data_IF_097008635104
#
_entry.id   IF_097008635104
#
_cell.length_a   1.000
_cell.length_b   1.000
_cell.length_c   1.000
_cell.angle_alpha   90.00
_cell.angle_beta   90.00
_cell.angle_gamma   90.00
#
_symmetry.space_group_name_H-M   'P 1'
#
loop_
_entity.id
_entity.type
_entity.pdbx_description
1 polymer ?
#
# COMPACT_ATOMS: atom_id res chain seq x y z
N UNK A 1 6.47 18.20 40.06
CA UNK A 1 5.55 16.84 40.83
C UNK A 1 5.79 16.43 39.65
N UNK A 2 6.57 15.19 40.00
CA UNK A 2 6.63 13.96 39.40
C UNK A 2 5.33 12.83 39.62
N UNK A 3 4.72 12.58 38.36
CA UNK A 3 3.63 11.61 38.62
C UNK A 3 4.27 10.14 38.99
N UNK A 4 4.26 9.45 39.60
CA UNK A 4 4.59 8.44 40.10
C UNK A 4 3.65 7.21 39.73
N UNK A 5 4.12 6.95 38.15
CA UNK A 5 2.89 5.67 37.61
C UNK A 5 3.30 4.25 38.42
N UNK A 6 3.67 4.19 38.65
CA UNK A 6 3.68 2.54 39.45
C UNK A 6 2.65 3.04 40.82
N UNK A 7 3.02 4.27 42.09
CA UNK A 7 1.66 4.31 42.53
C UNK A 7 0.44 4.47 42.34
N UNK A 8 -0.02 5.32 41.06
CA UNK A 8 -1.39 5.44 40.69
C UNK A 8 -1.40 4.48 39.91
N UNK A 9 -1.01 2.99 39.24
CA UNK A 9 -1.09 1.89 38.75
C UNK A 9 -1.49 0.99 39.80
N UNK A 10 -1.24 1.11 41.05
CA UNK A 10 -1.54 0.73 42.51
C UNK A 10 -2.58 0.79 42.37
N UNK A 11 -2.98 2.49 42.77
CA UNK A 11 -4.60 3.02 43.25
C UNK A 11 -5.73 2.90 42.23
N UNK A 12 -5.30 2.47 40.93
CA UNK A 12 -6.50 2.54 40.30
C UNK A 12 -6.96 1.04 40.40
N UNK A 13 -8.42 1.55 40.04
CA UNK A 13 -9.94 0.49 40.34
C UNK A 13 -9.54 -0.66 39.42
N UNK A 14 -10.12 -1.96 39.58
CA UNK A 14 -9.65 -2.77 38.77
C UNK A 14 -10.63 -2.60 37.11
N UNK A 15 -11.44 -1.87 36.71
CA UNK A 15 -12.12 -1.37 35.64
C UNK A 15 -11.04 -0.55 34.85
N UNK A 16 -10.85 0.33 35.42
CA UNK A 16 -9.70 1.34 34.79
C UNK A 16 -8.24 0.52 34.22
N UNK A 17 -7.82 -0.36 35.27
CA UNK A 17 -6.80 -1.34 35.17
C UNK A 17 -6.86 -2.26 33.71
N UNK A 18 -8.36 -3.07 33.77
CA UNK A 18 -8.61 -3.56 32.26
C UNK A 18 -8.68 -2.20 30.91
N UNK A 19 -9.26 -1.39 31.27
CA UNK A 19 -8.82 -0.19 29.94
C UNK A 19 -7.73 0.12 29.56
N UNK A 20 -6.73 0.26 30.27
CA UNK A 20 -5.48 0.17 30.31
C UNK A 20 -4.31 -0.55 29.62
N UNK A 21 -5.06 -1.93 29.93
CA UNK A 21 -4.39 -3.08 29.76
C UNK A 21 -4.40 -3.05 28.14
N UNK A 22 -6.22 -3.32 27.85
CA UNK A 22 -6.93 -3.17 26.23
C UNK A 22 -6.11 -1.93 25.60
N UNK A 23 -5.83 -0.86 25.96
CA UNK A 23 -5.01 -0.05 25.42
C UNK A 23 -3.37 0.18 24.93
N UNK A 24 -2.84 -0.86 25.97
CA UNK A 24 -1.85 -1.42 26.06
C UNK A 24 -1.25 -2.37 24.69
N UNK A 25 -2.45 -3.18 24.42
CA UNK A 25 -3.00 -4.44 24.08
C UNK A 25 -2.53 -3.50 23.07
N UNK A 26 -3.67 -2.54 22.27
CA UNK A 26 -3.94 -2.06 20.95
C UNK A 26 -2.75 -0.88 20.43
N UNK A 27 -1.89 -0.78 21.41
CA UNK A 27 -0.83 0.10 21.10
C UNK A 27 0.52 -0.88 20.90
N UNK A 28 0.63 -1.77 20.91
CA UNK A 28 1.45 -3.28 20.74
C UNK A 28 1.01 -3.59 19.43
N UNK A 29 -0.15 -3.58 19.30
CA UNK A 29 -0.48 -4.60 17.90
C UNK A 29 -0.80 -3.35 16.91
N UNK A 30 -0.87 -1.85 17.06
CA UNK A 30 -0.44 -1.11 16.25
C UNK A 30 0.78 -0.40 15.97
N UNK A 31 1.86 -0.52 16.87
CA UNK A 31 2.96 -0.36 16.83
C UNK A 31 3.63 -1.36 16.01
N UNK A 32 3.43 -2.85 16.03
CA UNK A 32 3.76 -3.99 15.28
C UNK A 32 3.79 -3.58 13.68
N UNK A 33 2.06 -3.23 13.19
CA UNK A 33 1.91 -2.82 12.11
C UNK A 33 2.94 -1.44 11.61
N UNK A 34 2.85 -0.57 12.12
CA UNK A 34 3.83 0.46 11.66
C UNK A 34 5.03 0.04 11.65
N UNK A 35 5.82 -0.90 12.35
CA UNK A 35 7.20 -1.52 11.79
C UNK A 35 7.29 -2.30 10.56
N UNK A 36 6.04 -3.22 10.64
CA UNK A 36 6.23 -4.47 9.13
C UNK A 36 5.72 -3.21 8.40
N UNK A 37 5.28 -2.27 7.93
CA UNK A 37 4.88 -1.33 6.98
C UNK A 37 5.95 -0.18 6.66
N UNK A 38 6.17 0.31 7.04
CA UNK A 38 7.50 1.01 7.06
C UNK A 38 8.58 -0.11 6.69
N UNK A 39 9.11 -1.24 7.02
CA UNK A 39 10.16 -2.07 6.63
C UNK A 39 9.52 -2.26 5.07
N UNK A 40 8.36 -2.77 5.05
CA UNK A 40 7.70 -3.62 3.46
C UNK A 40 7.77 -2.36 2.35
N UNK A 41 7.28 -1.20 2.73
CA UNK A 41 6.74 -0.27 1.93
C UNK A 41 8.54 0.66 1.52
N UNK A 42 8.91 0.99 2.21
CA UNK A 42 10.72 1.45 1.88
C UNK A 42 11.64 0.30 1.18
N UNK A 43 11.34 -0.99 1.46
CA UNK A 43 12.05 -1.85 0.94
C UNK A 43 11.32 -2.02 -0.29
N UNK A 44 10.11 -1.77 -1.07
CA UNK A 44 9.71 -1.62 -2.23
C UNK A 44 9.98 -1.12 -2.96
N UNK A 45 10.07 0.68 -2.34
CA UNK A 45 10.28 1.72 -2.82
C UNK A 45 11.81 1.55 -3.62
N UNK A 46 12.70 1.53 -2.64
CA UNK A 46 14.28 1.23 -2.83
C UNK A 46 14.68 0.62 -4.14
N UNK A 47 14.01 -1.09 -4.04
CA UNK A 47 13.74 -1.86 -5.26
C UNK A 47 13.45 -1.25 -6.94
N UNK A 48 12.06 -0.76 -6.89
CA UNK A 48 11.78 0.06 -7.58
C UNK A 48 12.39 1.26 -8.53
N UNK A 49 13.20 2.12 -7.36
CA UNK A 49 14.36 3.52 -7.79
C UNK A 49 15.45 2.84 -8.54
N UNK A 50 15.77 1.41 -7.99
CA UNK A 50 16.82 0.60 -8.76
C UNK A 50 16.19 0.57 -10.28
N UNK A 51 14.88 -0.52 -10.25
CA UNK A 51 14.15 -0.88 -11.46
C UNK A 51 13.83 -0.15 -12.20
N UNK A 52 13.08 1.01 -12.18
CA UNK A 52 12.83 1.74 -13.03
C UNK A 52 13.25 2.42 -14.00
N UNK A 53 14.47 2.79 -13.63
CA UNK A 53 15.07 3.74 -14.39
C UNK A 53 16.13 2.58 -15.79
N UNK A 54 16.16 1.49 -15.16
CA UNK A 54 16.69 0.05 -16.54
C UNK A 54 16.25 -0.49 -16.80
N UNK A 55 14.50 -0.35 -16.38
CA UNK A 55 13.30 -1.29 -17.28
C UNK A 55 13.36 0.04 -18.16
N UNK A 56 13.19 1.61 -18.27
CA UNK A 56 12.46 2.50 -19.23
C UNK A 56 14.12 2.25 -19.98
N UNK A 57 14.89 2.50 -19.80
CA UNK A 57 15.99 2.44 -20.57
C UNK A 57 15.77 1.17 -21.63
N UNK A 58 15.49 -0.09 -21.06
CA UNK A 58 15.26 -1.85 -21.38
C UNK A 58 14.10 -1.36 -22.78
N UNK A 59 12.96 -0.48 -22.36
CA UNK A 59 12.08 -0.11 -23.33
C UNK A 59 12.53 0.66 -24.12
N UNK A 60 13.01 1.63 -24.36
CA UNK A 60 13.30 3.38 -25.00
C UNK A 60 14.39 2.33 -26.22
N UNK A 61 15.31 0.93 -25.54
CA UNK A 61 16.35 0.30 -26.88
C UNK A 61 15.88 -0.79 -27.18
N UNK A 62 14.21 -0.70 -27.24
CA UNK A 62 13.43 -1.94 -27.82
C UNK A 62 13.89 -3.00 -27.38
N UNK A 63 14.47 -3.56 -25.99
CA UNK A 63 14.88 -4.74 -25.83
C UNK A 63 13.83 -5.55 -25.12
N UNK A 64 12.55 -5.97 -25.23
CA UNK A 64 12.11 -6.60 -24.20
C UNK A 64 12.20 -8.09 -23.83
N UNK A 65 13.10 -8.59 -24.09
CA UNK A 65 13.70 -9.74 -23.56
C UNK A 65 14.89 -9.70 -22.67
N UNK A 66 15.07 -8.18 -22.27
CA UNK A 66 15.99 -7.24 -21.06
C UNK A 66 14.92 -6.63 -20.21
N UNK A 67 13.86 -6.19 -20.56
CA UNK A 67 13.34 -6.02 -19.56
C UNK A 67 12.04 -7.00 -18.88
N UNK A 68 12.05 -8.19 -19.25
CA UNK A 68 11.34 -9.32 -18.83
C UNK A 68 12.82 -10.08 -18.04
N UNK A 69 13.54 -10.20 -17.73
CA UNK A 69 14.56 -10.47 -17.51
C UNK A 69 14.87 -9.49 -16.18
N UNK A 70 15.00 -8.13 -16.21
CA UNK A 70 14.83 -7.23 -14.96
C UNK A 70 13.77 -7.39 -14.38
N UNK A 71 12.27 -7.82 -14.75
CA UNK A 71 11.39 -7.54 -14.28
C UNK A 71 11.35 -8.81 -13.46
N UNK A 72 11.53 -9.81 -13.86
CA UNK A 72 11.53 -11.25 -13.28
C UNK A 72 12.86 -11.58 -11.97
N UNK A 73 13.67 -10.77 -12.26
CA UNK A 73 14.87 -10.24 -11.18
C UNK A 73 14.47 -9.59 -10.06
N UNK A 74 13.45 -8.32 -10.47
CA UNK A 74 13.60 -7.29 -9.45
C UNK A 74 12.28 -7.44 -8.92
N UNK A 75 11.07 -8.87 -8.23
CA UNK A 75 9.98 -9.11 -7.75
C UNK A 75 9.44 -8.61 -6.29
N UNK A 76 10.80 -7.60 -5.98
CA UNK A 76 10.42 -7.11 -4.26
C UNK A 76 9.91 -5.39 -5.12
N UNK A 77 10.29 -5.27 -5.88
CA UNK A 77 9.85 -3.47 -6.47
C UNK A 77 8.08 -4.10 -6.93
N UNK A 78 7.14 -3.29 -6.69
CA UNK A 78 5.74 -2.65 -7.24
C UNK A 78 5.93 -2.92 -8.68
N UNK A 79 6.51 -2.37 -9.24
CA UNK A 79 6.38 -1.91 -10.42
C UNK A 79 7.18 -3.34 -10.98
N UNK A 80 7.91 -3.48 -10.73
CA UNK A 80 8.64 -5.01 -11.32
C UNK A 80 7.33 -5.83 -11.60
N UNK A 81 6.66 -5.95 -10.21
CA UNK A 81 5.63 -7.03 -10.43
C UNK A 81 4.53 -6.59 -11.36
N UNK A 82 4.05 -5.62 -11.05
CA UNK A 82 2.87 -4.92 -12.43
C UNK A 82 3.50 -5.03 -13.12
N UNK A 83 4.42 -4.57 -14.07
CA UNK A 83 4.76 -4.99 -15.51
C UNK A 83 5.23 -5.98 -16.09
N UNK A 84 6.13 -7.19 -15.00
CA UNK A 84 6.52 -8.09 -15.38
C UNK A 84 5.01 -9.15 -15.62
N UNK A 85 3.89 -9.19 -15.29
CA UNK A 85 2.66 -9.43 -15.64
C UNK A 85 2.30 -9.65 -16.51
N UNK A 86 2.18 -7.81 -17.25
CA UNK A 86 2.12 -8.00 -18.55
C UNK A 86 3.11 -8.07 -19.98
N UNK A 87 4.09 -8.35 -19.11
CA UNK A 87 5.52 -9.10 -19.74
C UNK A 87 5.27 -10.67 -20.16
N UNK A 88 5.34 -11.19 -18.92
CA UNK A 88 4.37 -12.03 -19.06
C UNK A 88 3.39 -12.97 -20.32
N UNK A 89 2.11 -12.04 -20.26
CA UNK A 89 1.41 -12.45 -21.42
C UNK A 89 1.93 -12.37 -22.85
N UNK A 90 2.80 -11.36 -23.00
CA UNK A 90 3.48 -11.02 -24.49
C UNK A 90 4.76 -11.69 -24.81
N UNK A 91 5.36 -12.68 -23.73
CA UNK A 91 6.99 -13.56 -23.75
C UNK A 91 6.17 -14.52 -24.27
N UNK A 92 5.15 -15.47 -24.45
CA UNK A 92 5.26 -16.44 -25.68
C UNK A 92 5.36 -16.09 -27.42
N UNK A 93 4.75 -14.79 -27.36
CA UNK A 93 4.96 -14.59 -28.48
C UNK A 93 5.92 -14.27 -29.20
N UNK A 94 6.90 -13.24 -27.82
CA UNK A 94 7.92 -13.12 -28.66
C UNK A 94 8.94 -14.04 -29.04
N UNK A 95 9.05 -15.06 -28.07
CA UNK A 95 9.79 -16.11 -28.05
C UNK A 95 9.34 -17.23 -29.29
N UNK A 96 8.07 -17.43 -30.09
CA UNK A 96 7.73 -18.17 -31.05
C UNK A 96 7.47 -17.15 -32.27
N UNK A 97 7.92 -15.35 -32.26
CA UNK A 97 7.91 -14.53 -33.12
C UNK A 97 6.88 -13.58 -33.99
N UNK A 98 5.96 -14.68 -33.16
CA UNK A 98 4.66 -14.31 -33.48
C UNK A 98 4.10 -12.51 -33.17
N UNK A 99 3.45 -11.91 -34.56
CA UNK A 99 3.47 -10.83 -34.68
C UNK A 99 2.18 -10.64 -33.02
N UNK A 100 2.05 -9.51 -31.99
CA UNK A 100 1.91 -9.00 -31.38
C UNK A 100 0.40 -8.68 -31.60
N UNK A 101 -0.33 -8.82 -31.38
CA UNK A 101 -2.29 -7.95 -32.07
C UNK A 101 -2.35 -7.46 -30.77
N UNK A 102 -3.27 -6.51 -31.32
CA UNK A 102 -4.27 -5.89 -30.32
C UNK A 102 -4.93 -6.17 -29.17
N UNK A 103 -5.59 -7.52 -29.39
CA UNK A 103 -5.95 -8.30 -28.86
C UNK A 103 -5.10 -8.84 -27.23
N UNK A 104 -3.57 -9.21 -27.80
CA UNK A 104 -2.68 -9.44 -27.23
C UNK A 104 -2.36 -8.19 -25.80
N UNK A 105 -2.34 -7.31 -26.68
CA UNK A 105 -2.11 -6.00 -25.86
C UNK A 105 -3.36 -5.73 -24.81
N UNK A 106 -4.72 -5.54 -25.21
CA UNK A 106 -5.87 -5.58 -24.13
C UNK A 106 -5.46 -6.76 -23.24
N UNK A 107 -5.06 -8.22 -23.36
CA UNK A 107 -4.68 -9.11 -22.36
C UNK A 107 -3.74 -9.02 -21.58
N UNK A 108 -2.46 -8.21 -22.04
CA UNK A 108 -1.50 -7.32 -21.33
C UNK A 108 -1.97 -6.19 -20.21
N UNK A 109 -3.12 -5.36 -20.56
CA UNK A 109 -3.50 -4.30 -19.98
C UNK A 109 -4.12 -4.66 -18.61
N UNK A 110 -5.24 -5.86 -18.84
CA UNK A 110 -5.86 -6.71 -17.93
C UNK A 110 -5.41 -7.10 -16.94
N UNK A 111 -3.92 -7.94 -17.39
CA UNK A 111 -2.90 -8.04 -16.68
C UNK A 111 -2.24 -7.09 -15.57
N UNK A 112 -2.33 -6.60 -16.38
CA UNK A 112 -1.71 -4.99 -14.99
C UNK A 112 -2.37 -4.68 -14.31
N UNK A 113 -3.76 -4.88 -14.59
CA UNK A 113 -4.93 -4.36 -13.48
C UNK A 113 -5.19 -4.90 -12.60
N UNK A 114 -4.75 -6.55 -13.01
CA UNK A 114 -5.45 -7.40 -11.86
C UNK A 114 -4.11 -7.76 -10.67
N UNK A 115 -3.09 -7.24 -11.61
CA UNK A 115 -2.12 -7.09 -10.50
C UNK A 115 -1.59 -6.19 -9.87
N UNK A 116 -1.93 -5.13 -10.63
CA UNK A 116 -1.84 -3.69 -9.37
C UNK A 116 -2.81 -3.67 -8.26
N UNK A 117 -4.16 -4.62 -8.51
CA UNK A 117 -4.96 -4.72 -7.30
C UNK A 117 -4.51 -5.52 -6.42
N UNK A 118 -3.89 -6.19 -6.78
CA UNK A 118 -3.34 -7.52 -5.44
C UNK A 118 -2.11 -6.88 -5.23
N UNK A 119 -1.28 -6.16 -5.98
CA UNK A 119 -0.78 -5.18 -5.05
C UNK A 119 -0.69 -4.29 -4.18
N UNK A 120 -2.17 -3.66 -4.72
CA UNK A 120 -2.44 -2.61 -3.59
C UNK A 120 -3.02 -3.00 -2.31
N UNK A 121 -3.95 -4.44 -2.45
CA UNK A 121 -4.76 -4.97 -1.64
C UNK A 121 -3.26 -5.25 -0.51
N UNK A 122 -2.22 -6.11 -0.96
CA UNK A 122 -1.45 -6.27 -0.09
C UNK A 122 -0.94 -5.44 0.49
N UNK A 123 -0.46 -3.57 -0.02
CA UNK A 123 -0.26 -3.03 0.73
C UNK A 123 -1.04 -2.24 1.35
N UNK A 124 -2.29 -2.23 1.36
CA UNK A 124 -3.78 -1.73 2.04
C UNK A 124 -3.71 -2.68 3.68
N UNK A 125 -3.19 -3.68 3.36
CA UNK A 125 -3.46 -4.99 4.43
C UNK A 125 -3.22 -4.29 5.55
N UNK A 126 -3.81 -4.46 6.89
CA UNK A 126 -3.73 -4.08 8.29
C UNK A 126 -3.51 -2.77 8.47
N UNK A 127 -3.99 -1.47 7.19
CA UNK A 127 -4.07 -0.36 7.81
C UNK A 127 -5.43 -0.22 8.21
N UNK A 128 -6.36 -0.84 8.19
CA UNK A 128 -7.53 -0.69 9.10
C UNK A 128 -7.32 -0.55 10.12
N UNK A 129 -6.59 -1.29 10.48
CA UNK A 129 -6.55 -1.22 11.98
C UNK A 129 -5.46 -0.23 12.82
N UNK A 130 -4.91 0.43 12.04
CA UNK A 130 -4.13 1.70 12.55
C UNK A 130 -5.46 2.70 12.80
N UNK A 131 -6.42 2.63 11.21
CA UNK A 131 -7.44 3.80 11.44
C UNK A 131 -8.93 3.29 12.57
N UNK A 132 -9.21 1.98 12.57
CA UNK A 132 -9.61 1.54 14.00
C UNK A 132 -9.44 2.04 15.38
N UNK A 133 -8.07 1.64 15.24
CA UNK A 133 -7.49 2.30 16.72
C UNK A 133 -7.12 3.50 17.02
N UNK A 134 -6.75 4.22 15.96
CA UNK A 134 -7.15 5.61 16.01
C UNK A 134 -8.14 6.82 16.09
N UNK A 135 -9.58 5.85 15.75
CA UNK A 135 -10.82 6.72 15.98
C UNK A 135 -11.34 5.68 17.37
N UNK A 136 -11.28 4.48 17.61
CA UNK A 136 -11.69 3.87 19.09
C UNK A 136 -10.92 3.87 20.54
N UNK A 137 -9.59 4.39 20.79
CA UNK A 137 -8.65 4.20 21.47
C UNK A 137 -9.70 5.78 22.44
N UNK A 138 -9.59 7.04 21.75
CA UNK A 138 -10.06 7.98 22.50
C UNK A 138 -11.23 7.74 23.06
N UNK A 139 -12.60 6.79 22.07
CA UNK A 139 -13.93 6.53 22.93
C UNK A 139 -13.30 5.41 24.43
N UNK A 140 -12.34 4.31 24.05
CA UNK A 140 -12.09 3.48 25.17
C UNK A 140 -11.53 4.30 26.84
N UNK A 141 -10.47 5.57 26.29
CA UNK A 141 -9.92 6.02 27.48
C UNK A 141 -11.29 7.00 28.27
N UNK A 142 -12.73 7.76 27.00
CA UNK A 142 -13.54 8.00 27.67
C UNK A 142 -14.50 7.20 28.42
N UNK A 143 -14.57 6.09 28.22
CA UNK A 143 -15.37 4.98 28.89
C UNK A 143 -14.81 4.82 30.29
N UNK A 144 -13.39 4.95 30.13
CA UNK A 144 -12.69 4.85 31.45
C UNK A 144 -12.82 6.06 32.27
N UNK A 145 -13.01 7.18 31.41
CA UNK A 145 -13.03 8.21 32.45
C UNK A 145 -14.43 8.08 33.22
N UNK A 146 -15.83 7.86 32.16
CA UNK A 146 -17.17 7.87 32.94
C UNK A 146 -16.91 6.74 34.01
N UNK A 147 -16.54 5.75 33.83
CA UNK A 147 -16.60 4.64 35.21
C UNK A 147 -15.68 4.73 35.79
N UNK A 148 -14.65 5.34 36.00
CA UNK A 148 -13.68 5.99 37.19
C UNK A 148 -14.66 7.30 37.91
N UNK A 149 -15.33 8.16 37.41
CA UNK A 149 -15.99 9.17 37.96
C UNK A 149 -17.57 8.72 38.73
N UNK A 150 -17.85 7.45 38.00
CA UNK A 150 -19.02 7.00 38.61
C UNK A 150 -18.64 6.12 39.73
N UNK A 151 -17.59 5.69 40.10
CA UNK A 151 -16.72 5.13 41.14
C UNK A 151 -16.73 5.37 42.30
N UNK A 152 -15.84 7.51 41.75
CA UNK A 152 -15.99 7.86 42.78
C UNK A 152 -16.95 8.59 43.74
N UNK A 153 -17.92 8.89 42.97
CA UNK A 153 -19.35 9.44 43.40
C UNK A 153 -19.33 8.20 44.60
N UNK A 154 -20.21 6.96 44.06
CA UNK A 154 -20.03 5.48 44.26
C UNK A 154 -19.64 5.27 46.00
N UNK A 155 -18.55 5.56 45.82
CA UNK A 155 -17.80 5.51 47.02
C UNK A 155 -17.52 6.71 48.04
N UNK A 156 -18.23 8.23 47.26
CA UNK A 156 -18.24 8.81 48.31
C UNK A 156 -19.46 8.09 49.13
N UNK A 157 -20.63 8.51 48.70
CA UNK A 157 -22.10 7.52 49.57
C UNK A 157 -21.82 6.56 50.23
N UNK A 158 -21.21 6.01 49.71
CA UNK A 158 -20.81 4.46 50.91
C UNK A 158 -20.08 5.12 52.15
N UNK A 159 -19.13 5.85 51.78
CA UNK A 159 -18.02 6.20 53.24
C UNK A 159 -19.03 7.58 53.86
N UNK A 160 -20.10 8.30 53.79
CA UNK A 160 -20.32 9.23 54.08
C UNK A 160 -19.27 10.21 54.20
N UNK A 161 -19.43 11.94 55.02
CA UNK A 161 -19.19 12.77 55.05
C UNK A 161 -17.72 13.16 55.04
N UNK A 162 -17.44 11.91 55.88
CA UNK A 162 -15.63 11.99 56.21
C UNK A 162 -14.86 11.36 55.46
N UNK A 163 -15.07 11.06 54.01
CA UNK A 163 -14.13 10.58 52.92
C UNK A 163 -14.11 11.66 51.81
N UNK A 164 -15.16 12.61 52.33
CA UNK A 164 -15.34 13.29 50.87
C UNK A 164 -14.60 13.38 49.91
N UNK A 165 -13.65 14.85 50.18
CA UNK A 165 -13.06 15.39 48.62
C UNK A 165 -12.06 14.55 48.36
N UNK A 166 -11.26 13.73 49.22
CA UNK A 166 -10.02 13.43 48.70
C UNK A 166 -10.39 12.44 48.07
N UNK A 167 -11.62 11.32 48.46
CA UNK A 167 -11.54 10.22 47.65
C UNK A 167 -12.26 10.41 46.44
N UNK A 168 -12.95 11.85 45.99
CA UNK A 168 -13.49 12.00 44.70
C UNK A 168 -12.10 12.47 43.86
N UNK A 169 -11.31 13.11 44.67
CA UNK A 169 -10.19 13.93 43.93
C UNK A 169 -9.16 13.11 42.89
N UNK A 170 -9.19 11.50 44.21
CA UNK A 170 -8.05 10.57 43.68
C UNK A 170 -9.09 10.08 42.41
N UNK A 171 -10.35 9.48 42.60
CA UNK A 171 -11.18 9.11 41.60
C UNK A 171 -10.87 9.46 40.18
N UNK A 172 -11.26 11.44 40.18
CA UNK A 172 -11.33 12.16 38.80
C UNK A 172 -10.07 11.89 38.40
N UNK A 173 -8.37 11.77 39.29
CA UNK A 173 -7.15 12.11 38.65
C UNK A 173 -7.07 10.78 37.76
N UNK A 174 -7.57 9.58 38.63
CA UNK A 174 -7.59 8.33 37.72
C UNK A 174 -8.32 8.27 36.66
N UNK A 175 -9.30 8.72 36.14
CA UNK A 175 -10.09 9.03 35.46
C UNK A 175 -9.19 9.55 33.81
N UNK A 176 -8.71 10.62 34.58
CA UNK A 176 -8.43 11.57 33.73
C UNK A 176 -7.28 10.80 32.67
N UNK A 177 -6.32 10.29 33.89
CA UNK A 177 -5.32 9.40 33.10
C UNK A 177 -6.17 8.56 32.20
N UNK A 178 -6.80 7.34 31.97
CA UNK A 178 -7.14 6.64 31.40
C UNK A 178 -7.47 7.36 29.92
N UNK A 179 -7.90 8.49 30.09
CA UNK A 179 -8.79 9.68 28.59
C UNK A 179 -6.73 9.67 28.04
N UNK A 180 -6.10 10.53 28.51
CA UNK A 180 -4.31 10.64 27.96
C UNK A 180 -3.98 9.36 27.65
N UNK A 181 -4.38 8.24 28.39
CA UNK A 181 -3.40 6.94 27.74
C UNK A 181 -4.36 6.71 26.22
N UNK A 182 -5.84 7.17 25.97
CA UNK A 182 -6.50 6.66 24.44
C UNK A 182 -5.91 7.91 23.78
N UNK A 183 -5.67 8.72 24.27
CA UNK A 183 -4.98 9.71 23.66
C UNK A 183 -3.27 9.38 22.69
N UNK A 184 -2.95 9.27 23.63
CA UNK A 184 -1.10 8.87 23.53
C UNK A 184 -1.11 7.43 22.28
N UNK A 185 -2.21 6.54 22.73
CA UNK A 185 -2.36 5.04 21.55
C UNK A 185 -3.01 5.69 20.27
N UNK A 186 -4.19 6.43 20.12
CA UNK A 186 -4.76 6.99 18.91
C UNK A 186 -3.96 7.58 18.06
N UNK A 187 -3.23 9.22 18.83
CA UNK A 187 -2.75 10.21 17.99
C UNK A 187 -1.42 9.27 16.96
N UNK A 188 -0.88 8.70 17.35
CA UNK A 188 0.24 7.80 16.88
C UNK A 188 -0.06 7.19 15.86
N UNK A 189 -1.23 6.31 16.20
CA UNK A 189 -1.87 5.09 15.64
C UNK A 189 -2.62 6.22 13.88
N UNK A 190 -3.52 7.40 13.77
CA UNK A 190 -3.91 8.44 13.30
C UNK A 190 -2.80 8.68 12.27
N UNK A 191 -1.43 9.23 12.58
CA UNK A 191 -0.48 9.73 11.65
C UNK A 191 0.09 8.46 10.83
N UNK A 192 0.54 7.30 11.54
CA UNK A 192 1.08 6.57 11.03
C UNK A 192 0.02 5.81 9.81
N UNK A 193 -1.56 5.92 9.73
CA UNK A 193 -2.38 5.35 9.07
C UNK A 193 -2.57 6.45 7.84
N UNK A 194 -2.35 7.72 8.22
CA UNK A 194 -2.59 8.70 7.18
C UNK A 194 -1.02 8.77 6.01
N UNK A 195 -0.46 8.43 7.26
CA UNK A 195 1.19 8.42 6.50
C UNK A 195 1.39 7.35 5.50
N UNK A 196 0.92 6.01 5.27
CA UNK A 196 0.95 4.78 4.49
C UNK A 196 -0.49 5.21 3.48
N UNK A 197 -1.64 5.60 3.80
CA UNK A 197 -2.05 5.33 3.06
C UNK A 197 -1.70 6.50 1.74
N UNK A 198 -1.43 7.82 2.19
CA UNK A 198 -0.84 8.70 0.98
C UNK A 198 0.29 7.93 0.42
N UNK A 199 1.27 7.38 1.14
CA UNK A 199 2.75 6.65 0.70
C UNK A 199 1.81 5.72 -0.68
N UNK A 200 0.79 5.01 -0.20
CA UNK A 200 0.63 3.97 -1.31
C UNK A 200 0.43 4.47 -2.23
N UNK A 201 -1.05 5.88 -2.29
CA UNK A 201 -1.36 6.72 -3.50
C UNK A 201 -0.25 6.90 -4.29
N UNK A 202 0.78 7.15 -3.70
CA UNK A 202 1.69 7.69 -4.55
C UNK A 202 2.75 6.58 -4.97
N UNK A 203 2.57 5.16 -4.44
CA UNK A 203 3.01 4.10 -5.12
C UNK A 203 2.17 3.64 -6.13
N UNK A 204 0.75 3.64 -6.17
CA UNK A 204 -0.01 3.82 -7.10
C UNK A 204 0.53 4.13 -8.52
N UNK A 205 0.32 5.57 -7.99
CA UNK A 205 0.40 6.51 -9.19
C UNK A 205 1.73 5.64 -10.20
N UNK A 206 2.73 5.35 -9.44
CA UNK A 206 4.12 5.23 -9.62
C UNK A 206 3.93 3.70 -10.78
N UNK A 207 3.08 2.96 -10.28
CA UNK A 207 2.45 2.10 -10.83
C UNK A 207 2.07 2.06 -12.30
N UNK A 208 0.83 2.79 -11.97
CA UNK A 208 0.33 3.19 -13.22
C UNK A 208 0.89 3.95 -14.22
N UNK A 209 2.13 4.67 -13.87
CA UNK A 209 2.51 5.65 -14.86
C UNK A 209 3.68 4.85 -15.60
N UNK A 210 4.46 3.49 -15.02
CA UNK A 210 5.03 2.61 -15.77
C UNK A 210 4.64 1.49 -16.31
N UNK A 211 3.36 0.85 -16.27
CA UNK A 211 2.33 0.32 -16.98
C UNK A 211 2.07 0.91 -18.20
N UNK A 212 1.87 2.11 -18.09
CA UNK A 212 1.43 2.67 -19.48
C UNK A 212 2.54 3.11 -20.01
N UNK A 213 3.77 3.89 -20.11
CA UNK A 213 4.90 3.30 -20.57
C UNK A 213 4.41 2.17 -20.98
N UNK A 214 4.63 0.99 -20.62
CA UNK A 214 4.62 -0.65 -21.15
C UNK A 214 4.17 -0.71 -22.35
N UNK A 215 2.64 -0.77 -21.93
CA UNK A 215 1.59 -0.58 -22.96
C UNK A 215 1.84 0.58 -24.35
N UNK A 216 1.94 1.69 -24.29
CA UNK A 216 2.19 2.35 -25.12
C UNK A 216 3.43 1.91 -25.74
N UNK A 217 4.32 1.51 -25.58
CA UNK A 217 5.50 0.75 -26.44
C UNK A 217 4.70 -0.48 -27.27
N UNK A 218 4.42 -1.47 -26.42
CA UNK A 218 3.44 -2.56 -27.47
C UNK A 218 2.89 -1.60 -28.27
N UNK A 219 1.46 -0.60 -28.01
CA UNK A 219 1.34 -0.09 -29.21
C UNK A 219 1.98 0.30 -30.57
N UNK A 220 2.91 0.93 -29.88
CA UNK A 220 3.72 1.50 -30.82
C UNK A 220 4.33 0.61 -32.09
N UNK A 221 4.80 -0.76 -31.23
CA UNK A 221 5.62 -1.92 -31.92
C UNK A 221 4.37 -2.51 -32.79
N UNK A 222 3.63 -2.58 -32.44
CA UNK A 222 2.26 -3.25 -33.64
C UNK A 222 2.30 -2.08 -34.89
N UNK A 223 2.37 -0.79 -34.32
CA UNK A 223 1.90 -0.04 -35.18
C UNK A 223 2.62 -0.19 -36.50
N UNK A 224 4.15 0.08 -35.53
CA UNK A 224 5.39 -0.04 -37.03
C UNK A 224 5.17 -1.58 -38.11
N UNK A 225 4.81 -2.52 -37.19
CA UNK A 225 4.98 -3.87 -38.00
C UNK A 225 4.18 -3.88 -38.87
N UNK A 226 2.86 -3.25 -39.13
CA UNK A 226 1.81 -3.20 -39.58
C UNK A 226 2.07 -2.05 -40.54
N UNK A 227 2.95 -0.82 -40.11
CA UNK A 227 3.05 -0.37 -41.66
C UNK A 227 4.27 -1.24 -42.08
N UNK A 228 5.48 -1.92 -41.79
CA UNK A 228 6.48 -2.35 -42.83
C UNK A 228 5.50 -3.63 -43.17
N UNK A 229 4.81 -4.11 -43.02
CA UNK A 229 3.50 -5.43 -43.85
C UNK A 229 3.09 -4.68 -45.02
N UNK A 230 2.58 -3.29 -45.17
CA UNK A 230 1.72 -2.94 -45.90
C UNK A 230 2.73 -2.17 -46.70
N UNK A 231 3.77 -1.66 -46.62
CA UNK A 231 4.91 -1.06 -47.50
C UNK A 231 5.79 -2.75 -48.22
N UNK A 232 6.35 -3.92 -47.16
CA UNK A 232 6.67 -4.84 -47.93
C UNK A 232 5.61 -5.27 -48.92
N UNK A 233 4.29 -5.43 -48.85
CA UNK A 233 3.26 -5.69 -49.77
C UNK A 233 3.14 -5.56 -51.11
N UNK A 234 3.07 -3.67 -50.69
CA UNK A 234 3.25 -2.89 -52.07
C UNK A 234 4.25 -2.97 -52.87
N UNK A 235 5.70 -3.03 -52.06
CA UNK A 235 6.80 -3.20 -53.08
C UNK A 235 7.10 -4.19 -54.01
N UNK A 236 5.95 -5.36 -53.56
CA UNK A 236 6.57 -6.90 -53.61
C UNK A 236 5.22 -6.39 -55.28
N UNK A 237 4.38 -5.87 -54.81
CA UNK A 237 3.18 -6.22 -55.94
C UNK A 237 3.85 -5.33 -57.13
N UNK A 238 4.55 -3.71 -56.90
CA UNK A 238 5.35 -3.09 -57.66
C UNK A 238 6.09 -4.21 -58.25
N UNK A 239 6.87 -4.81 -57.89
CA UNK A 239 8.01 -5.37 -58.51
C UNK A 239 7.64 -6.43 -59.17
N UNK A 240 5.93 -6.74 -59.09
CA UNK A 240 5.76 -8.41 -59.67
C UNK A 240 4.89 -7.49 -61.05
N UNK A 241 4.57 -6.05 -61.03
CA UNK A 241 3.93 -5.75 -61.93
C UNK A 241 4.86 -4.89 -63.02
N UNK A 242 6.31 -4.77 -62.42
CA UNK A 242 7.39 -4.32 -63.36
C UNK A 242 8.35 -5.24 -64.16
N UNK A 243 8.24 -6.57 -63.36
CA UNK A 243 8.75 -8.14 -63.99
C UNK A 243 8.31 -8.44 -64.70
N UNK A 244 7.04 -8.28 -65.18
CA UNK A 244 5.90 -8.97 -66.12
C UNK A 244 6.14 -8.29 -67.63
N UNK A 245 6.88 -6.69 -67.83
CA UNK A 245 6.89 -6.48 -68.50
C UNK A 245 7.93 -6.47 -70.11
N UNK A 246 9.14 -7.47 -69.53
CA UNK A 246 9.88 -7.72 -70.07
C UNK A 246 10.22 -8.97 -70.78
N UNK A 247 8.75 -9.41 -71.17
CA UNK A 247 8.96 -10.80 -72.09
C UNK A 247 7.99 -10.65 -73.67
N UNK A 248 8.14 -9.42 -74.36
CA UNK A 248 8.51 -9.70 -76.08
C UNK A 248 8.52 -8.56 -76.44
N UNK A 249 9.38 -8.68 -77.09
CA UNK A 249 10.49 -7.94 -78.00
C UNK A 249 11.40 -9.00 -78.76
#
# INVERSE_FOLDING_TARGET
MSVDLIHLWNQMGGFAKGIVVIMAIMSIYSLTIVITKLVQLKKSERETRKFAPQFSRAIQEENLDQAIALAEKNKKSHLARVVGEALAEVKPLLRDRATITAADINSAERAVERQMLIVLSEFKRGLGVLGTVGSTAPFVGLLGTTMGIVNAFVGMAQQGASGGLAGISAGIAEALITTAFGLMVAIPAVWAYNYFTTKIENLTVEMTYGSKELIDYLIKSVGSEFGRSIFTKEFQAQKAVTGSGHIHG
#
